data_IF_550689016510
#
_entry.id   IF_550689016510
#
_cell.length_a   1.000
_cell.length_b   1.000
_cell.length_c   1.000
_cell.angle_alpha   90.00
_cell.angle_beta   90.00
_cell.angle_gamma   90.00
#
_symmetry.space_group_name_H-M   'P 1'
#
loop_
_entity.id
_entity.type
_entity.pdbx_description
1 polymer ?
#
# COMPACT_ATOMS: atom_id res chain seq x y z
N UNK A 1 0.49 15.75 42.15
CA UNK A 1 1.70 15.49 41.25
C UNK A 1 1.20 15.03 39.91
N UNK A 2 1.33 16.06 38.87
CA UNK A 2 1.08 15.21 37.30
C UNK A 2 2.05 14.70 37.34
N UNK A 3 1.77 13.04 36.86
CA UNK A 3 2.65 11.99 35.54
C UNK A 3 2.14 12.69 34.56
N UNK A 4 3.52 12.75 34.33
CA UNK A 4 4.07 13.44 32.65
C UNK A 4 4.06 11.94 32.06
N UNK A 5 2.98 11.74 31.35
CA UNK A 5 2.20 10.97 30.57
C UNK A 5 3.85 10.34 30.09
N UNK A 6 4.35 9.26 29.65
CA UNK A 6 5.23 8.66 28.77
C UNK A 6 5.13 8.82 27.34
N UNK A 7 5.81 9.49 26.82
CA UNK A 7 6.34 9.55 25.33
C UNK A 7 5.64 8.07 24.68
N UNK A 8 4.33 8.06 23.91
CA UNK A 8 3.59 6.56 23.72
C UNK A 8 4.80 6.74 22.31
N UNK A 9 5.31 5.68 21.95
CA UNK A 9 6.21 5.30 20.86
C UNK A 9 5.18 4.94 19.85
N UNK A 10 5.15 5.89 18.68
CA UNK A 10 4.40 5.84 17.61
C UNK A 10 4.81 4.79 16.59
N UNK A 11 3.82 4.07 16.03
CA UNK A 11 4.14 3.33 14.83
C UNK A 11 5.11 4.14 13.68
N UNK A 12 6.47 3.52 13.33
CA UNK A 12 6.79 4.05 11.92
C UNK A 12 5.81 3.99 10.75
N UNK A 13 5.21 3.35 10.53
CA UNK A 13 3.83 3.24 9.68
C UNK A 13 3.25 4.19 10.11
N UNK A 14 2.78 4.38 11.01
CA UNK A 14 1.15 5.16 11.38
C UNK A 14 1.98 6.93 11.18
N UNK A 15 3.76 6.98 11.32
CA UNK A 15 4.34 8.21 10.61
C UNK A 15 4.13 8.33 9.06
N UNK A 16 4.83 7.22 8.16
CA UNK A 16 4.21 6.93 6.95
C UNK A 16 3.24 7.08 6.42
N UNK A 17 1.99 6.94 6.89
CA UNK A 17 0.92 6.97 6.63
C UNK A 17 0.31 8.72 6.77
N UNK A 18 0.63 9.69 8.18
CA UNK A 18 0.38 10.70 7.87
C UNK A 18 1.07 11.68 7.17
N UNK A 19 2.37 11.29 7.10
CA UNK A 19 3.25 11.84 5.57
C UNK A 19 3.14 11.69 4.63
N UNK A 20 2.48 10.58 4.38
CA UNK A 20 1.88 10.26 2.73
C UNK A 20 0.29 11.01 2.37
N UNK A 21 -0.38 11.35 3.45
CA UNK A 21 -1.59 11.64 3.54
C UNK A 21 -1.41 13.25 3.11
N UNK A 22 -0.39 14.14 3.90
CA UNK A 22 0.32 15.37 3.86
C UNK A 22 0.88 15.35 2.21
N UNK A 23 1.55 14.79 1.73
CA UNK A 23 1.83 14.65 0.53
C UNK A 23 0.98 14.88 -0.55
N UNK A 24 -0.10 14.17 -0.37
CA UNK A 24 -0.79 13.85 -1.18
C UNK A 24 -1.45 14.74 -1.45
N UNK A 25 -2.11 15.77 -0.33
CA UNK A 25 -2.58 17.20 -0.33
C UNK A 25 -1.97 17.97 -0.92
N UNK A 26 -0.36 18.03 -0.55
CA UNK A 26 0.25 19.47 -1.40
C UNK A 26 0.54 18.82 -2.71
N UNK A 27 0.68 17.73 -3.53
CA UNK A 27 1.51 17.58 -4.79
C UNK A 27 0.30 16.28 -5.07
N UNK A 28 -0.76 16.41 -5.64
CA UNK A 28 -1.14 15.11 -5.88
C UNK A 28 -1.18 14.85 -7.06
N UNK A 29 -0.53 15.39 -8.10
CA UNK A 29 -0.12 15.25 -9.79
C UNK A 29 1.16 14.11 -9.30
N UNK A 30 1.89 14.75 -8.71
CA UNK A 30 3.48 13.75 -8.63
C UNK A 30 2.91 12.45 -7.41
N UNK A 31 2.33 12.38 -6.60
CA UNK A 31 1.54 11.31 -6.21
C UNK A 31 1.26 10.23 -7.34
N UNK A 32 -0.38 11.24 -8.06
CA UNK A 32 -0.67 10.36 -9.35
C UNK A 32 0.63 9.26 -10.40
N UNK A 33 1.87 10.24 -10.70
CA UNK A 33 2.24 9.82 -11.54
C UNK A 33 3.72 8.50 -10.93
N UNK A 34 3.83 8.84 -9.69
CA UNK A 34 4.26 7.50 -9.16
C UNK A 34 3.65 6.45 -8.97
N UNK A 35 2.20 6.76 -8.62
CA UNK A 35 1.16 5.48 -8.51
C UNK A 35 1.15 4.74 -9.96
N UNK A 36 1.45 5.60 -10.65
CA UNK A 36 1.24 5.36 -12.48
C UNK A 36 1.87 4.14 -13.05
N UNK A 37 3.46 5.06 -12.46
CA UNK A 37 4.67 4.34 -12.56
C UNK A 37 4.50 2.35 -12.73
N UNK A 38 5.54 1.61 -13.34
CA UNK A 38 5.60 0.27 -12.74
C UNK A 38 6.53 0.15 -11.69
N UNK A 39 5.71 -0.48 -11.10
CA UNK A 39 6.35 -0.94 -9.52
C UNK A 39 7.27 -1.92 -9.44
N UNK A 40 8.00 -1.73 -9.11
CA UNK A 40 9.60 -2.36 -8.84
C UNK A 40 10.29 -2.12 -9.96
N UNK A 41 10.25 -1.15 -10.95
CA UNK A 41 10.93 -0.56 -11.43
C UNK A 41 11.91 0.96 -11.46
N UNK A 42 12.97 0.82 -12.38
CA UNK A 42 13.61 2.15 -12.21
C UNK A 42 13.25 3.24 -12.36
N UNK A 43 12.25 3.63 -12.86
CA UNK A 43 11.18 4.70 -13.06
C UNK A 43 10.51 4.93 -12.16
N UNK A 44 9.76 4.12 -11.35
CA UNK A 44 9.15 4.47 -9.68
C UNK A 44 10.45 4.56 -9.19
N UNK A 45 11.72 4.51 -8.86
CA UNK A 45 12.40 4.78 -8.03
C UNK A 45 12.88 6.05 -8.36
N UNK A 46 12.95 6.67 -9.57
CA UNK A 46 13.35 7.94 -10.27
C UNK A 46 12.24 8.93 -10.03
N UNK A 47 11.28 8.36 -10.27
CA UNK A 47 9.76 9.25 -9.47
C UNK A 47 9.82 9.21 -8.27
N UNK A 48 9.75 8.30 -7.64
CA UNK A 48 9.52 8.64 -5.72
C UNK A 48 10.73 9.26 -5.27
N UNK A 49 11.90 9.35 -5.62
CA UNK A 49 13.04 10.59 -5.27
C UNK A 49 12.22 12.17 -5.85
N UNK A 50 12.39 12.05 -6.98
CA UNK A 50 11.13 13.60 -7.38
C UNK A 50 10.43 13.76 -6.77
N UNK A 51 9.71 12.97 -6.06
CA UNK A 51 8.40 13.31 -5.34
C UNK A 51 8.88 14.03 -3.73
N UNK A 52 10.04 13.05 -3.28
CA UNK A 52 10.58 13.55 -2.03
C UNK A 52 11.48 14.56 -1.68
N UNK A 53 11.73 15.36 -3.00
CA UNK A 53 12.09 16.75 -3.31
C UNK A 53 10.87 17.62 -3.02
N UNK A 54 10.62 18.88 -2.21
CA UNK A 54 9.96 19.20 -1.49
C UNK A 54 8.90 18.66 -0.56
N UNK A 55 8.79 17.60 0.17
CA UNK A 55 8.09 17.27 1.33
C UNK A 55 8.42 17.49 2.78
N UNK A 56 9.67 18.57 2.66
CA UNK A 56 10.18 18.61 3.99
C UNK A 56 8.83 19.46 5.11
N UNK A 57 7.94 20.00 4.62
CA UNK A 57 6.88 20.35 5.31
C UNK A 57 5.80 19.31 5.62
N UNK A 58 6.34 18.17 5.43
CA UNK A 58 4.98 17.46 5.59
C UNK A 58 5.83 16.51 6.82
N UNK A 59 7.50 16.28 7.00
CA UNK A 59 8.20 15.87 8.19
C UNK A 59 7.51 16.12 9.48
N UNK A 60 6.88 17.37 9.76
CA UNK A 60 6.60 17.97 10.89
C UNK A 60 8.03 18.39 12.26
N UNK A 61 8.86 18.69 11.53
CA UNK A 61 10.44 18.84 12.03
C UNK A 61 10.86 16.95 12.65
N UNK A 62 10.13 16.14 12.43
CA UNK A 62 10.72 14.81 12.32
C UNK A 62 11.85 15.04 11.46
N UNK A 63 13.33 14.39 12.00
CA UNK A 63 14.40 14.68 11.37
C UNK A 63 14.81 14.30 10.26
N UNK A 64 14.43 12.64 9.88
CA UNK A 64 14.27 11.63 9.02
C UNK A 64 13.50 11.16 9.10
N UNK A 65 12.54 10.57 8.27
CA UNK A 65 11.71 9.40 7.73
C UNK A 65 12.41 8.59 6.58
N UNK A 66 13.00 7.61 6.95
CA UNK A 66 13.86 6.52 5.96
C UNK A 66 12.75 5.52 5.95
N UNK A 67 11.98 5.50 4.54
CA UNK A 67 11.06 4.53 3.61
C UNK A 67 11.68 3.92 2.61
N UNK A 68 11.63 2.60 2.29
CA UNK A 68 11.52 1.72 0.98
C UNK A 68 10.49 2.57 -0.42
N UNK A 69 10.73 2.69 -1.16
CA UNK A 69 9.86 2.61 -2.62
C UNK A 69 8.26 1.99 -2.77
N UNK A 70 8.99 1.03 -2.06
CA UNK A 70 7.40 0.20 -1.80
C UNK A 70 6.45 0.85 -0.95
N UNK A 71 7.57 0.98 0.45
CA UNK A 71 6.16 1.24 1.52
C UNK A 71 5.74 2.63 1.25
N UNK A 72 6.47 3.62 0.93
CA UNK A 72 6.40 5.31 0.05
C UNK A 72 4.84 5.00 -0.73
N UNK A 73 4.73 4.46 -2.02
CA UNK A 73 3.77 3.26 -2.59
C UNK A 73 2.63 3.14 -1.94
N UNK A 74 3.03 2.20 -1.09
CA UNK A 74 1.61 1.81 -0.56
C UNK A 74 0.87 2.99 0.51
N UNK A 75 1.73 3.55 1.45
CA UNK A 75 1.15 4.21 1.88
C UNK A 75 0.30 5.47 1.14
N UNK A 76 1.13 5.82 -0.10
CA UNK A 76 0.37 7.01 -0.78
C UNK A 76 -0.89 6.53 -1.55
N UNK A 77 -0.80 4.80 -2.11
CA UNK A 77 -2.22 4.28 -2.38
C UNK A 77 -3.12 4.32 -1.28
N UNK A 78 -2.95 3.60 -0.10
CA UNK A 78 -3.74 3.78 0.70
C UNK A 78 -4.34 5.18 1.13
N UNK A 79 -3.69 6.34 1.38
CA UNK A 79 -4.04 7.74 1.22
C UNK A 79 -4.75 8.51 0.37
N UNK A 80 -4.64 7.68 -1.02
CA UNK A 80 -5.15 8.08 -1.77
C UNK A 80 -7.03 7.37 -1.77
N UNK A 81 -6.56 6.16 -1.83
CA UNK A 81 -8.16 5.43 -1.31
C UNK A 81 -9.43 6.16 -0.12
N UNK A 82 -8.22 6.54 0.77
CA UNK A 82 -9.08 7.30 2.00
C UNK A 82 -9.63 8.72 1.59
N UNK A 83 -8.59 9.48 0.88
CA UNK A 83 -9.04 10.83 0.83
C UNK A 83 -10.01 10.64 -0.47
N UNK A 84 -10.14 9.90 -1.44
CA UNK A 84 -11.10 9.98 -2.83
C UNK A 84 -12.34 8.61 -2.41
N UNK A 85 -13.58 9.43 -2.62
CA UNK A 85 -14.65 8.96 -2.09
C UNK A 85 -15.30 7.97 -3.44
N UNK A 86 -15.17 8.91 -4.25
CA UNK A 86 -15.19 7.76 -5.60
C UNK A 86 -14.44 6.77 -6.25
N UNK A 87 -12.86 6.65 -5.78
CA UNK A 87 -12.02 5.84 -5.80
C UNK A 87 -12.42 4.80 -4.79
N UNK A 88 -12.83 5.46 -3.43
CA UNK A 88 -13.15 3.91 -2.68
C UNK A 88 -14.36 2.71 -2.88
N UNK A 89 -15.69 4.04 -3.44
CA UNK A 89 -16.67 3.29 -3.96
C UNK A 89 -16.31 2.30 -5.07
N UNK A 90 -15.18 2.39 -6.42
CA UNK A 90 -14.92 1.83 -6.87
C UNK A 90 -14.01 0.62 -6.35
N UNK A 91 -13.45 0.30 -5.42
CA UNK A 91 -12.53 -0.39 -5.10
C UNK A 91 -13.92 -1.41 -4.28
N UNK A 92 -14.87 -0.97 -3.33
CA UNK A 92 -16.04 -1.06 -2.94
C UNK A 92 -16.53 -2.39 -4.02
N UNK A 93 -16.97 -2.09 -5.09
CA UNK A 93 -17.47 -3.32 -6.52
C UNK A 93 -16.13 -3.41 -7.09
N UNK A 94 -15.35 -3.93 -6.73
CA UNK A 94 -14.25 -4.98 -7.32
C UNK A 94 -14.96 -6.05 -7.14
N UNK A 95 -14.85 -7.27 -7.91
CA UNK A 95 -15.20 -8.34 -7.80
C UNK A 95 -13.77 -9.52 -7.68
N UNK A 96 -13.95 -10.62 -7.15
CA UNK A 96 -13.12 -11.45 -7.05
C UNK A 96 -12.82 -11.74 -8.37
N UNK A 97 -11.28 -11.85 -8.77
CA UNK A 97 -11.23 -12.93 -9.80
C UNK A 97 -10.01 -13.89 -9.57
N UNK A 98 -10.41 -15.28 -10.63
CA UNK A 98 -9.47 -15.93 -10.10
C UNK A 98 -7.78 -15.66 -11.07
N UNK A 99 -6.94 -15.28 -10.70
CA UNK A 99 -6.01 -15.12 -11.70
C UNK A 99 -5.13 -16.59 -10.95
N UNK A 100 -3.95 -16.64 -11.89
CA UNK A 100 -2.84 -17.67 -12.11
C UNK A 100 -1.96 -17.15 -10.49
N UNK A 101 -1.52 -18.40 -10.00
CA UNK A 101 -0.87 -18.12 -8.65
C UNK A 101 0.59 -17.48 -9.36
N UNK A 102 1.39 -16.77 -8.40
CA UNK A 102 2.52 -16.04 -8.77
C UNK A 102 3.57 -17.12 -8.79
N UNK A 103 4.45 -16.40 -10.22
CA UNK A 103 5.75 -17.61 -10.21
C UNK A 103 7.00 -16.99 -9.73
N UNK A 104 7.00 -15.90 -9.27
CA UNK A 104 8.05 -15.01 -8.59
C UNK A 104 8.50 -15.33 -7.17
N UNK A 105 9.42 -15.92 -7.18
CA UNK A 105 10.04 -16.13 -6.11
C UNK A 105 10.90 -16.23 -5.14
N UNK A 106 11.28 -14.79 -5.55
CA UNK A 106 12.41 -13.75 -5.12
C UNK A 106 12.13 -12.30 -4.53
N UNK A 107 12.95 -12.21 -3.76
CA UNK A 107 13.23 -10.40 -3.45
C UNK A 107 11.80 -9.99 -3.21
N UNK A 108 11.73 -8.83 -4.23
CA UNK A 108 10.52 -7.47 -3.65
C UNK A 108 9.67 -7.92 -4.77
N UNK A 109 10.11 -8.64 -5.86
CA UNK A 109 9.24 -8.81 -6.90
C UNK A 109 7.75 -9.72 -6.46
N UNK A 110 8.50 -10.84 -5.95
CA UNK A 110 7.21 -11.82 -5.44
C UNK A 110 6.56 -10.90 -4.20
N UNK A 111 7.10 -10.30 -3.30
CA UNK A 111 5.69 -9.72 -2.10
C UNK A 111 4.60 -8.62 -3.12
N UNK A 112 5.09 -7.69 -4.37
CA UNK A 112 4.45 -7.05 -5.39
C UNK A 112 3.37 -8.01 -6.34
N UNK A 113 3.87 -9.36 -6.09
CA UNK A 113 3.15 -10.20 -7.21
C UNK A 113 2.53 -10.96 -6.23
N UNK A 114 2.84 -11.23 -5.14
CA UNK A 114 1.65 -11.61 -4.13
C UNK A 114 0.59 -10.92 -3.36
N UNK A 115 1.21 -9.58 -3.21
CA UNK A 115 0.13 -8.58 -3.01
C UNK A 115 -0.87 -8.16 -3.81
N UNK A 116 -0.56 -8.33 -5.26
CA UNK A 116 -1.15 -8.01 -6.75
C UNK A 116 -2.49 -9.21 -6.79
N UNK A 117 -1.84 -10.42 -6.47
CA UNK A 117 -2.93 -11.68 -6.39
C UNK A 117 -3.90 -11.37 -5.45
N UNK A 118 -3.63 -11.25 -3.84
CA UNK A 118 -4.24 -11.55 -2.73
C UNK A 118 -5.26 -9.76 -3.05
N UNK A 119 -4.90 -8.89 -3.89
CA UNK A 119 -6.35 -8.08 -3.88
C UNK A 119 -7.15 -8.28 -5.21
N UNK A 120 -6.55 -9.00 -6.07
CA UNK A 120 -7.45 -9.39 -7.35
C UNK A 120 -8.68 -10.96 -6.36
N UNK A 121 -7.95 -11.81 -5.90
CA UNK A 121 -8.71 -12.82 -5.51
C UNK A 121 -9.48 -12.47 -4.55
N UNK A 122 -9.08 -11.59 -3.44
CA UNK A 122 -10.24 -11.04 -2.45
C UNK A 122 -10.05 -9.48 -2.06
N UNK A 123 -10.99 -8.78 -2.95
CA UNK A 123 -10.70 -7.07 -2.80
C UNK A 123 -11.82 -6.44 -1.63
N UNK A 124 -12.48 -7.43 -0.99
CA UNK A 124 -13.14 -6.94 0.18
C UNK A 124 -11.89 -6.92 1.22
N UNK A 125 -11.89 -8.48 1.59
CA UNK A 125 -10.31 -8.33 2.64
C UNK A 125 -9.20 -7.40 2.34
N UNK A 126 -8.61 -7.23 1.15
CA UNK A 126 -7.87 -6.09 1.16
C UNK A 126 -8.59 -4.74 1.69
N UNK A 127 -10.07 -4.39 1.31
CA UNK A 127 -10.08 -3.41 1.85
C UNK A 127 -10.26 -3.38 3.17
N UNK A 128 -10.20 -4.58 3.91
CA UNK A 128 -10.30 -4.74 5.26
C UNK A 128 -9.39 -4.58 6.01
N UNK A 129 -7.95 -5.31 5.57
CA UNK A 129 -6.64 -4.71 5.78
C UNK A 129 -6.00 -3.38 6.10
N UNK A 130 -6.41 -2.49 4.78
CA UNK A 130 -5.92 -1.10 4.79
C UNK A 130 -7.28 -0.28 5.45
N UNK A 131 -8.14 -0.51 5.78
CA UNK A 131 -8.91 -0.47 6.96
C UNK A 131 -8.72 0.03 8.84
N UNK A 132 -7.84 -1.15 8.50
CA UNK A 132 -7.55 -1.03 10.00
C UNK A 132 -6.29 -0.15 10.58
N UNK A 133 -6.37 -0.24 11.84
CA UNK A 133 -4.86 0.49 12.55
C UNK A 133 -3.97 -0.26 12.42
N UNK A 134 -2.48 -0.03 12.36
CA UNK A 134 -1.14 -0.06 11.87
C UNK A 134 -0.50 -0.70 13.24
N UNK A 135 -0.12 -2.20 13.24
CA UNK A 135 0.22 -2.97 14.41
C UNK A 135 -0.89 -3.22 15.04
N UNK A 136 -2.08 -3.68 14.88
CA UNK A 136 -3.39 -3.65 15.77
C UNK A 136 -3.24 -5.02 15.58
N UNK A 137 -4.13 -5.95 16.69
CA UNK A 137 -4.43 -7.25 16.68
C UNK A 137 -5.98 -7.56 15.15
N UNK A 138 -6.50 -6.05 14.49
CA UNK A 138 -7.20 -5.85 13.92
C UNK A 138 -6.67 -6.50 12.32
N UNK A 139 -5.60 -5.31 12.38
CA UNK A 139 -4.49 -5.61 11.40
C UNK A 139 -4.39 -7.25 11.16
N UNK A 140 -3.56 -8.28 12.27
CA UNK A 140 -3.36 -9.67 11.93
C UNK A 140 -4.77 -10.27 11.81
N UNK A 141 -5.72 -10.01 12.56
CA UNK A 141 -7.16 -10.88 12.00
C UNK A 141 -7.52 -10.79 10.23
N UNK A 142 -7.20 -9.29 9.83
CA UNK A 142 -7.88 -9.07 8.85
C UNK A 142 -6.58 -9.53 7.60
N UNK A 143 -5.47 -10.01 7.81
CA UNK A 143 -4.25 -10.34 7.19
C UNK A 143 -5.01 -11.82 7.36
N UNK A 144 -5.01 -12.45 8.48
CA UNK A 144 -5.92 -14.01 8.29
C UNK A 144 -6.77 -14.11 7.82
N UNK A 145 -7.72 -13.46 7.06
CA UNK A 145 -9.12 -13.10 6.91
C UNK A 145 -8.68 -13.40 5.17
N UNK A 146 -7.47 -13.21 4.33
CA UNK A 146 -7.47 -13.67 3.36
C UNK A 146 -7.49 -15.33 3.46
N UNK A 147 -7.32 -16.30 4.16
CA UNK A 147 -7.87 -17.35 4.13
C UNK A 147 -7.04 -18.25 3.05
N UNK A 148 -8.08 -19.40 2.27
CA UNK A 148 -8.02 -19.52 0.79
C UNK A 148 -6.30 -19.39 0.40
N UNK A 149 -6.88 -17.65 0.06
CA UNK A 149 -5.93 -16.58 -1.00
C UNK A 149 -4.73 -16.20 -0.62
N UNK A 150 -4.00 -16.35 1.11
CA UNK A 150 -2.68 -17.08 1.20
C UNK A 150 -1.97 -17.80 0.76
N UNK A 151 -2.59 -19.01 0.63
CA UNK A 151 -2.20 -20.05 0.47
C UNK A 151 -2.15 -20.10 -1.17
N UNK A 152 -3.22 -19.74 -2.23
CA UNK A 152 -2.91 -19.64 -3.50
C UNK A 152 -2.25 -19.01 -4.39
N UNK A 153 -1.92 -17.79 -3.52
CA UNK A 153 -1.29 -16.64 -4.28
C UNK A 153 -0.12 -16.82 -3.72
N UNK A 154 0.43 -17.80 -3.12
CA UNK A 154 1.81 -17.90 -2.09
C UNK A 154 2.63 -18.85 -3.63
N UNK A 155 3.92 -18.43 -4.05
CA UNK A 155 4.46 -19.49 -4.99
C UNK A 155 4.79 -21.04 -4.43
N UNK A 156 4.92 -21.96 -5.20
CA UNK A 156 5.16 -23.16 -4.66
C UNK A 156 6.99 -23.60 -4.38
N UNK A 157 7.24 -23.87 -3.46
CA UNK A 157 8.77 -24.07 -2.78
C UNK A 157 9.35 -23.01 -2.17
N UNK A 158 8.58 -21.73 -2.00
CA UNK A 158 9.16 -20.60 -1.20
C UNK A 158 8.24 -20.92 0.28
N UNK A 159 9.36 -20.86 1.49
CA UNK A 159 9.47 -20.50 2.92
C UNK A 159 9.33 -19.17 2.62
N UNK A 160 7.91 -18.07 2.98
CA UNK A 160 7.97 -16.88 3.15
C UNK A 160 7.61 -16.66 4.81
N UNK A 161 8.40 -15.81 5.62
CA UNK A 161 7.96 -15.16 6.74
C UNK A 161 6.82 -13.71 6.29
N UNK A 162 5.44 -14.02 6.66
CA UNK A 162 4.54 -12.75 6.14
C UNK A 162 5.00 -12.17 7.06
N UNK A 163 5.62 -10.36 6.42
CA UNK A 163 5.64 -9.33 6.99
C UNK A 163 4.37 -7.97 6.66
N UNK A 164 3.72 -8.76 7.95
CA UNK A 164 2.22 -7.74 7.73
C UNK A 164 2.01 -6.61 6.83
N UNK A 165 3.03 -5.56 7.38
CA UNK A 165 3.17 -4.05 7.03
C UNK A 165 3.83 -4.38 5.47
N UNK A 166 4.82 -4.84 4.93
CA UNK A 166 5.69 -5.24 3.64
C UNK A 166 3.83 -5.56 2.51
N UNK A 167 3.94 -6.69 3.25
CA UNK A 167 2.32 -7.23 2.20
C UNK A 167 1.15 -6.28 2.15
N UNK A 168 0.80 -5.34 3.41
CA UNK A 168 -0.40 -4.53 3.24
C UNK A 168 0.16 -3.17 2.64
N UNK A 169 1.66 -2.92 1.91
CA UNK A 169 2.01 -1.94 1.45
C UNK A 169 1.31 -2.49 -0.26
N UNK A 170 1.86 -3.22 -0.57
CA UNK A 170 1.55 -4.11 -2.02
C UNK A 170 0.03 -4.65 -2.18
N UNK A 171 -0.52 -4.72 -0.87
CA UNK A 171 -2.08 -4.84 -1.50
C UNK A 171 -2.67 -3.40 -1.53
N UNK A 172 -2.32 -2.97 -0.91
CA UNK A 172 -2.59 -0.93 -1.06
C UNK A 172 -3.04 -0.45 -2.67
N UNK A 173 -1.14 -0.74 -2.48
CA UNK A 173 -0.99 -0.36 -4.02
C UNK A 173 -1.60 -1.24 -5.15
N UNK A 174 -1.80 -2.58 -5.03
CA UNK A 174 -2.81 -3.59 -6.19
C UNK A 174 -4.30 -3.12 -6.10
N UNK A 175 -4.48 -2.35 -5.05
CA UNK A 175 -6.12 -2.30 -4.84
C UNK A 175 -6.41 -0.81 -5.40
N UNK A 176 -5.63 -0.05 -5.19
CA UNK A 176 -5.51 1.22 -5.80
C UNK A 176 -5.89 1.07 -7.08
N UNK A 177 -4.65 0.56 -7.94
CA UNK A 177 -4.41 0.27 -9.40
C UNK A 177 -5.43 -0.60 -9.97
N UNK A 178 -6.35 -1.76 -9.24
CA UNK A 178 -7.43 -1.57 -9.37
C UNK A 178 -8.95 -1.04 -9.54
N UNK A 179 -8.55 -0.60 -8.28
CA UNK A 179 -10.15 0.65 -8.24
C UNK A 179 -9.53 2.19 -8.95
N UNK A 180 -8.40 2.30 -9.80
CA UNK A 180 -8.86 3.36 -10.67
C UNK A 180 -8.73 2.72 -12.14
N UNK A 181 -8.20 1.13 -12.62
CA UNK A 181 -8.93 0.66 -13.76
C UNK A 181 -10.62 0.58 -13.92
N UNK A 182 -11.34 0.45 -12.68
CA UNK A 182 -12.56 0.22 -12.76
C UNK A 182 -13.32 1.48 -12.16
N UNK A 183 -12.56 2.74 -12.74
CA UNK A 183 -13.48 4.36 -12.71
C UNK A 183 -13.05 4.50 -13.95
N UNK A 184 -12.09 3.79 -15.07
CA UNK A 184 -11.76 3.89 -16.65
C UNK A 184 -10.81 5.32 -16.64
N UNK A 185 -10.18 5.44 -15.11
CA UNK A 185 -9.07 6.11 -15.45
C UNK A 185 -7.75 5.54 -15.55
N UNK A 186 -7.80 4.20 -16.25
CA UNK A 186 -6.56 3.37 -16.48
C UNK A 186 -6.48 3.08 -17.74
N UNK A 187 -5.99 4.22 -18.73
CA UNK A 187 -5.98 4.49 -20.17
C UNK A 187 -4.03 4.28 -19.91
N UNK A 188 -3.53 3.33 -19.62
CA UNK A 188 -1.74 3.29 -19.36
C UNK A 188 -0.66 2.94 -20.71
N UNK A 189 -1.81 3.81 -22.06
CA UNK A 189 -1.49 3.49 -23.00
C UNK A 189 -2.37 4.35 -24.03
N UNK A 190 -3.39 5.42 -23.71
CA UNK A 190 -3.75 6.36 -24.88
C UNK A 190 -2.89 7.66 -24.88
#
# INVERSE_FOLDING_TARGET
>A
MAGAAEPALVPKQQVVSEFAACVLKQQPERVRALLASEQGSDEERSVAKRLMEGTASCTRGRAFITMRTGEARGALAEAALKADAALAQHAEGLAAQDVARPTETTGRQFVIAYGQCLAARSPSQARALIATDYDSAAERDAMMGFDAALKDCMPTGLAYQINIRDVRNHVASALYDRALAASGGGDKNA
#
